data_IF_159709363108
#
_entry.id   IF_159709363108
#
_cell.length_a   1.000
_cell.length_b   1.000
_cell.length_c   1.000
_cell.angle_alpha   90.00
_cell.angle_beta   90.00
_cell.angle_gamma   90.00
#
_symmetry.space_group_name_H-M   'P 1'
#
loop_
_entity.id
_entity.type
_entity.pdbx_description
1 polymer ?
#
# COMPACT_ATOMS: atom_id res chain seq x y z
N UNK A 1 -19.72 -22.37 -4.11
CA UNK A 1 -19.86 -20.89 -5.06
C UNK A 1 -21.50 -21.58 -5.52
N UNK A 2 -22.66 -20.94 -4.65
CA UNK A 2 -23.76 -21.80 -5.33
C UNK A 2 -24.86 -20.62 -5.62
N UNK A 3 -24.10 -19.07 -6.13
CA UNK A 3 -24.75 -18.42 -6.53
C UNK A 3 -25.70 -17.42 -5.88
N UNK A 4 -25.61 -17.86 -4.50
CA UNK A 4 -26.19 -16.74 -3.53
C UNK A 4 -26.14 -15.80 -3.31
N UNK A 5 -24.65 -15.58 -3.37
CA UNK A 5 -23.70 -14.17 -3.16
C UNK A 5 -24.12 -13.23 -4.25
N UNK A 6 -25.08 -12.05 -4.16
CA UNK A 6 -24.56 -10.71 -4.76
C UNK A 6 -23.65 -10.19 -4.56
N UNK A 7 -22.38 -9.56 -5.52
CA UNK A 7 -21.49 -8.41 -4.87
C UNK A 7 -22.48 -7.10 -4.88
N UNK A 8 -21.56 -6.30 -3.62
CA UNK A 8 -22.48 -4.87 -3.26
C UNK A 8 -22.15 -4.53 -4.68
N UNK A 9 -22.66 -2.96 -4.86
CA UNK A 9 -22.51 -1.90 -5.60
C UNK A 9 -21.15 -1.62 -5.51
N UNK A 10 -20.57 -1.17 -6.77
CA UNK A 10 -18.92 -0.76 -6.73
C UNK A 10 -18.40 0.30 -5.97
N UNK A 11 -17.91 0.00 -5.24
CA UNK A 11 -16.81 1.13 -3.97
C UNK A 11 -17.77 0.72 -2.76
N UNK A 12 -18.55 0.25 -2.49
CA UNK A 12 -19.34 -0.15 -1.07
C UNK A 12 -18.64 -1.56 -0.04
N UNK A 13 -18.88 -1.76 1.06
CA UNK A 13 -18.40 -2.81 1.52
C UNK A 13 -19.25 -4.24 1.37
N UNK A 14 -18.88 -5.42 1.22
CA UNK A 14 -19.90 -6.44 1.59
C UNK A 14 -21.22 -6.51 2.13
N UNK A 15 -20.99 -5.95 3.40
CA UNK A 15 -21.77 -5.68 4.30
C UNK A 15 -22.41 -4.43 4.62
N UNK A 16 -22.96 -3.74 3.85
CA UNK A 16 -23.50 -2.72 3.28
C UNK A 16 -25.07 -2.37 3.76
N UNK A 17 -25.26 -1.58 4.93
CA UNK A 17 -26.65 -1.80 5.44
C UNK A 17 -26.83 -0.07 5.81
N UNK A 18 -28.23 -0.41 4.78
CA UNK A 18 -28.79 0.97 4.49
C UNK A 18 -30.02 1.36 5.65
N UNK A 19 -29.85 2.07 7.05
CA UNK A 19 -31.11 2.59 8.05
C UNK A 19 -31.72 3.48 7.63
N UNK A 20 -33.05 3.37 7.71
CA UNK A 20 -34.04 4.39 7.95
C UNK A 20 -34.77 4.15 9.25
N UNK A 21 -34.97 5.30 10.04
CA UNK A 21 -35.07 5.53 11.15
C UNK A 21 -36.41 6.67 11.03
N UNK A 22 -37.55 6.32 11.58
CA UNK A 22 -38.72 7.20 11.76
C UNK A 22 -39.87 7.03 13.19
N UNK A 23 -40.09 8.34 13.19
CA UNK A 23 -40.90 8.41 14.01
C UNK A 23 -42.67 9.19 14.01
N UNK A 24 -43.68 8.45 14.10
CA UNK A 24 -44.52 8.79 14.20
C UNK A 24 -45.95 8.34 14.60
N UNK A 25 -46.38 9.08 14.94
CA UNK A 25 -47.81 9.49 15.92
C UNK A 25 -48.80 9.27 14.86
N UNK A 26 -49.42 8.02 15.00
CA UNK A 26 -50.52 7.97 13.67
C UNK A 26 -52.00 7.77 14.65
N UNK A 27 -53.11 8.23 14.36
CA UNK A 27 -54.59 8.05 14.42
C UNK A 27 -54.98 6.83 13.03
N UNK A 28 -55.96 5.93 13.33
CA UNK A 28 -56.51 5.09 12.73
C UNK A 28 -56.38 5.24 11.04
N UNK A 29 -55.77 4.60 10.73
CA UNK A 29 -55.64 4.40 8.93
C UNK A 29 -54.52 6.07 8.92
N UNK A 30 -53.68 6.60 10.04
CA UNK A 30 -53.03 7.54 9.23
C UNK A 30 -51.27 6.93 8.85
N UNK A 31 -51.48 7.82 7.94
CA UNK A 31 -49.58 7.22 7.62
C UNK A 31 -48.33 8.47 7.63
N UNK A 32 -47.31 8.15 7.64
CA UNK A 32 -46.37 8.77 7.57
C UNK A 32 -45.17 8.05 6.94
N UNK A 33 -44.34 8.84 6.28
CA UNK A 33 -43.26 8.26 5.64
C UNK A 33 -42.02 8.92 5.88
N UNK A 34 -40.72 8.41 5.10
CA UNK A 34 -38.97 8.97 5.34
C UNK A 34 -38.42 7.64 3.87
N UNK A 35 -37.49 8.99 3.77
CA UNK A 35 -36.79 7.90 2.60
C UNK A 35 -35.60 8.73 2.81
N UNK A 36 -34.58 7.80 2.27
CA UNK A 36 -33.17 7.94 2.28
C UNK A 36 -32.33 7.36 0.64
N UNK A 37 -31.29 8.41 0.24
CA UNK A 37 -30.95 7.64 -1.00
C UNK A 37 -29.94 7.00 -0.35
N UNK A 38 -29.93 5.51 -2.00
CA UNK A 38 -29.18 4.38 -1.80
C UNK A 38 -28.95 3.95 -2.83
N UNK A 39 -28.00 2.56 -2.97
CA UNK A 39 -27.94 1.80 -4.20
C UNK A 39 -28.12 0.13 -3.63
N UNK A 40 -28.52 -0.32 -4.43
CA UNK A 40 -28.10 -2.09 -4.34
C UNK A 40 -29.43 -2.99 -4.00
N UNK A 41 -29.84 -4.36 -4.06
CA UNK A 41 -30.31 -4.96 -4.50
C UNK A 41 -30.90 -5.74 -2.59
N UNK A 42 -31.87 -5.31 -2.35
CA UNK A 42 -32.89 -5.68 -1.05
C UNK A 42 -32.23 -7.63 -0.72
N UNK A 43 -32.27 -7.76 0.46
CA UNK A 43 -32.03 -9.05 0.75
C UNK A 43 -32.67 -9.59 1.61
N UNK A 44 -32.29 -8.93 2.83
CA UNK A 44 -33.10 -9.59 4.25
C UNK A 44 -33.39 -7.50 4.94
N UNK A 45 -34.58 -7.45 5.75
CA UNK A 45 -35.10 -6.35 6.17
C UNK A 45 -35.29 -6.59 7.83
N UNK A 46 -34.37 -5.98 8.59
CA UNK A 46 -34.38 -6.30 10.13
C UNK A 46 -34.87 -4.73 10.61
N UNK A 47 -36.24 -5.15 11.26
CA UNK A 47 -36.99 -4.19 11.92
C UNK A 47 -36.65 -4.10 13.43
N UNK A 48 -36.49 -2.81 13.78
CA UNK A 48 -36.71 -2.92 15.15
C UNK A 48 -37.83 -1.58 15.79
N UNK A 49 -38.90 -1.99 16.20
CA UNK A 49 -39.80 -1.04 16.90
C UNK A 49 -39.86 -0.82 17.83
N UNK A 50 -40.25 0.29 18.33
CA UNK A 50 -40.14 0.95 19.75
C UNK A 50 -41.78 1.17 19.64
N UNK A 51 -42.73 0.58 20.04
CA UNK A 51 -44.25 1.07 20.00
C UNK A 51 -45.06 1.02 20.82
N UNK A 52 -45.70 2.10 20.70
CA UNK A 52 -46.81 2.65 22.30
C UNK A 52 -48.15 2.98 21.80
N UNK A 53 -48.85 2.17 23.01
CA UNK A 53 -49.89 2.71 22.36
C UNK A 53 -50.55 3.85 23.58
N UNK A 54 -51.04 5.14 22.64
CA UNK A 54 -50.72 6.44 23.08
C UNK A 54 -52.18 6.52 24.05
N UNK A 55 -53.77 6.05 23.45
CA UNK A 55 -54.86 5.87 23.76
C UNK A 55 -55.28 5.15 24.45
N UNK A 56 -54.25 3.90 24.98
CA UNK A 56 -55.14 2.91 25.45
C UNK A 56 -55.85 1.76 25.38
N UNK A 57 -56.23 1.53 24.21
CA UNK A 57 -57.29 1.24 23.62
C UNK A 57 -56.89 -0.39 22.92
N UNK A 58 -57.57 -1.08 21.85
CA UNK A 58 -57.47 -2.16 21.33
C UNK A 58 -56.13 -2.36 20.51
N UNK A 59 -55.37 -1.33 20.29
CA UNK A 59 -54.43 -1.17 18.91
C UNK A 59 -53.31 -2.62 20.12
N UNK A 60 -52.00 -2.69 18.16
CA UNK A 60 -51.39 -3.46 18.68
C UNK A 60 -50.09 -3.57 18.01
N UNK A 61 -49.15 -3.67 18.39
CA UNK A 61 -47.96 -3.47 17.61
C UNK A 61 -47.92 -4.21 16.55
N UNK A 62 -48.38 -5.20 16.41
CA UNK A 62 -48.70 -6.62 14.62
C UNK A 62 -49.62 -5.36 13.79
N UNK A 63 -50.51 -4.16 14.55
CA UNK A 63 -51.10 -3.52 13.27
C UNK A 63 -50.58 -2.51 12.49
N UNK A 64 -49.37 -2.37 12.43
CA UNK A 64 -48.56 -1.66 11.73
C UNK A 64 -48.44 -2.16 10.48
N UNK A 65 -49.01 -1.48 9.68
CA UNK A 65 -48.51 -1.85 7.79
C UNK A 65 -47.47 -0.74 7.53
N UNK A 66 -46.26 -1.45 7.31
CA UNK A 66 -45.18 -0.94 6.86
C UNK A 66 -44.66 -1.23 5.24
N UNK A 67 -44.82 -0.14 4.34
CA UNK A 67 -44.10 -0.30 3.25
C UNK A 67 -43.16 0.19 2.77
N UNK A 68 -42.30 -0.69 1.92
CA UNK A 68 -41.39 -0.38 1.52
C UNK A 68 -41.22 -0.15 -0.05
N UNK A 69 -40.50 1.11 -0.98
CA UNK A 69 -40.50 1.07 -1.48
C UNK A 69 -38.71 1.50 -2.06
N UNK A 70 -39.07 0.67 -3.17
CA UNK A 70 -37.37 0.73 -3.98
C UNK A 70 -37.09 1.55 -5.28
N UNK A 71 -36.12 2.19 -5.42
CA UNK A 71 -36.00 3.36 -6.66
C UNK A 71 -36.38 2.75 -8.06
N UNK A 72 -36.54 1.52 -8.54
CA UNK A 72 -37.13 0.96 -9.09
C UNK A 72 -38.64 1.10 -9.62
N UNK A 73 -39.56 1.60 -8.68
CA UNK A 73 -40.83 1.44 -8.70
C UNK A 73 -41.54 0.53 -7.67
N UNK A 74 -40.92 -0.64 -7.72
CA UNK A 74 -41.18 -1.98 -6.35
C UNK A 74 -41.68 -1.70 -5.02
N UNK A 75 -42.67 -2.05 -4.64
CA UNK A 75 -42.65 -2.15 -3.42
C UNK A 75 -43.64 -3.20 -2.19
N UNK A 76 -43.13 -3.37 -1.11
CA UNK A 76 -43.39 -4.86 -0.85
C UNK A 76 -44.54 -4.35 0.70
N UNK A 77 -45.43 -4.36 1.32
CA UNK A 77 -46.13 -4.31 2.29
C UNK A 77 -45.68 -5.40 3.46
N UNK A 78 -45.55 -5.46 5.05
CA UNK A 78 -45.13 -5.94 5.88
C UNK A 78 -46.29 -5.85 6.92
N UNK A 79 -47.25 -6.74 7.31
CA UNK A 79 -48.23 -6.50 8.00
C UNK A 79 -49.54 -5.74 7.49
N UNK A 80 -50.41 -5.18 8.68
CA UNK A 80 -51.08 -3.93 8.56
C UNK A 80 -52.41 -5.52 8.47
N UNK A 81 -53.60 -4.65 9.86
CA UNK A 81 -54.81 -5.59 10.24
C UNK A 81 -55.90 -5.20 9.26
N UNK A 82 -56.81 -4.27 9.57
CA UNK A 82 -57.67 -3.87 8.43
C UNK A 82 -57.38 -3.32 7.70
N UNK A 83 -56.13 -2.45 7.62
CA UNK A 83 -55.17 -1.76 5.96
C UNK A 83 -54.68 -2.60 5.69
N UNK A 84 -54.60 -2.70 4.28
CA UNK A 84 -53.89 -3.78 3.42
C UNK A 84 -52.65 -2.93 2.68
N UNK A 85 -51.93 -3.60 2.01
CA UNK A 85 -50.82 -2.64 1.19
C UNK A 85 -51.56 -2.23 -0.17
N UNK A 86 -51.26 -1.28 -0.79
CA UNK A 86 -51.28 -1.23 -2.13
C UNK A 86 -49.86 -1.73 -3.04
N UNK A 87 -48.62 -2.39 -2.56
CA UNK A 87 -47.92 -2.65 -3.32
C UNK A 87 -47.86 -4.01 -4.17
N UNK A 88 -47.38 -3.84 -5.01
CA UNK A 88 -47.03 -4.82 -6.13
C UNK A 88 -46.57 -6.02 -6.14
N UNK A 89 -45.64 -6.13 -5.00
CA UNK A 89 -45.06 -7.04 -4.43
C UNK A 89 -45.84 -8.23 -3.28
N UNK A 90 -46.86 -7.93 -3.17
CA UNK A 90 -47.59 -8.20 -1.77
C UNK A 90 -47.43 -7.91 -0.46
N UNK A 91 -47.82 -8.45 0.56
CA UNK A 91 -47.65 -8.73 1.60
C UNK A 91 -46.96 -9.28 2.80
N UNK A 92 -46.33 -9.40 3.77
CA UNK A 92 -45.62 -10.19 4.18
C UNK A 92 -46.28 -10.21 5.98
N UNK A 93 -46.53 -10.76 6.19
CA UNK A 93 -47.27 -11.19 8.10
C UNK A 93 -46.06 -10.45 9.11
N UNK A 94 -46.36 -9.74 10.37
CA UNK A 94 -45.84 -9.79 11.22
C UNK A 94 -45.65 -11.30 12.06
N UNK A 95 -45.07 -11.56 13.01
CA UNK A 95 -45.33 -12.81 14.09
C UNK A 95 -46.08 -12.17 14.85
N UNK A 96 -47.34 -13.47 15.05
CA UNK A 96 -48.38 -13.38 16.48
C UNK A 96 -48.02 -13.01 17.64
N UNK A 97 -46.59 -12.85 17.92
CA UNK A 97 -46.17 -12.52 19.24
C UNK A 97 -46.18 -10.74 19.46
N UNK A 98 -46.82 -10.02 18.06
CA UNK A 98 -46.58 -8.87 18.18
C UNK A 98 -48.03 -8.24 18.42
N UNK A 99 -48.98 -9.44 18.09
CA UNK A 99 -50.50 -9.13 18.52
C UNK A 99 -50.25 -8.91 20.14
N UNK A 100 -50.24 -7.88 20.44
CA UNK A 100 -50.33 -8.19 22.18
C UNK A 100 -50.30 -6.08 22.26
N UNK A 101 -51.02 -5.63 23.14
CA UNK A 101 -51.28 -4.38 23.63
C UNK A 101 -50.05 -3.68 24.39
N UNK A 102 -49.00 -4.75 24.61
CA UNK A 102 -47.97 -4.32 25.66
C UNK A 102 -47.65 -3.23 24.68
N UNK A 103 -47.15 -1.77 25.39
CA UNK A 103 -45.72 -0.89 25.07
C UNK A 103 -44.78 -1.40 25.17
N UNK A 104 -43.30 -1.00 24.39
CA UNK A 104 -42.31 -2.28 24.33
C UNK A 104 -41.79 -2.18 23.11
N UNK A 105 -39.92 -2.60 23.15
CA UNK A 105 -39.65 -3.06 21.66
C UNK A 105 -39.93 -4.58 21.32
N UNK A 106 -40.15 -4.63 19.75
CA UNK A 106 -40.14 -5.34 19.26
C UNK A 106 -39.42 -5.45 17.80
N UNK A 107 -38.52 -6.71 17.53
CA UNK A 107 -37.75 -7.00 16.28
C UNK A 107 -37.77 -8.03 15.76
N UNK A 108 -37.83 -8.15 14.39
CA UNK A 108 -38.33 -8.52 13.53
C UNK A 108 -37.45 -8.73 12.26
N UNK A 109 -37.10 -9.92 11.71
CA UNK A 109 -36.17 -10.26 10.35
C UNK A 109 -37.14 -10.79 9.27
N UNK A 110 -37.34 -10.06 7.93
CA UNK A 110 -37.72 -10.48 6.93
C UNK A 110 -36.67 -10.93 5.51
N UNK A 111 -36.99 -11.87 5.01
CA UNK A 111 -36.40 -12.25 4.12
C UNK A 111 -36.98 -12.01 2.48
N UNK A 112 -36.02 -10.93 1.89
CA UNK A 112 -36.95 -10.57 0.52
C UNK A 112 -35.67 -10.77 -0.50
N UNK A 113 -34.80 -11.81 -0.23
CA UNK A 113 -33.77 -11.94 -1.55
C UNK A 113 -34.29 -12.43 -2.57
N UNK A 114 -35.86 -12.89 -2.78
CA UNK A 114 -36.42 -13.82 -3.71
C UNK A 114 -37.47 -12.44 -4.59
N UNK A 115 -37.16 -11.54 -3.91
CA UNK A 115 -38.30 -10.18 -4.20
C UNK A 115 -37.82 -9.47 -5.70
N UNK A 116 -36.38 -9.43 -5.59
CA UNK A 116 -35.73 -8.52 -6.88
C UNK A 116 -35.77 -7.11 -6.64
N UNK A 117 -36.12 -6.53 -5.60
CA UNK A 117 -36.38 -4.95 -5.35
C UNK A 117 -35.18 -4.43 -5.46
N UNK A 118 -34.91 -3.61 -6.38
CA UNK A 118 -33.52 -2.83 -6.88
C UNK A 118 -33.46 -1.42 -7.28
N UNK A 119 -32.22 -0.40 -7.25
CA UNK A 119 -31.93 0.43 -8.16
C UNK A 119 -31.46 0.93 -7.37
N UNK A 120 -30.94 2.19 -7.64
CA UNK A 120 -30.00 3.92 -7.20
C UNK A 120 -31.03 4.35 -7.12
N UNK A 121 -31.51 5.90 -5.90
CA UNK A 121 -32.39 6.78 -5.45
C UNK A 121 -32.59 6.48 -4.14
N UNK A 122 -34.14 6.68 -4.09
CA UNK A 122 -34.51 6.81 -2.95
C UNK A 122 -34.74 5.50 -2.20
N UNK A 123 -34.66 4.95 -1.79
CA UNK A 123 -35.58 4.14 -0.87
C UNK A 123 -36.53 4.79 -0.01
N UNK A 124 -37.22 3.94 0.65
CA UNK A 124 -38.72 4.41 1.52
C UNK A 124 -39.39 3.40 1.97
N UNK A 125 -39.92 3.95 3.53
CA UNK A 125 -40.84 3.32 4.19
C UNK A 125 -41.88 4.18 4.67
N UNK A 126 -43.14 3.62 4.27
CA UNK A 126 -44.15 4.26 5.03
C UNK A 126 -44.64 3.61 5.95
N UNK A 127 -45.10 3.96 7.22
CA UNK A 127 -45.69 3.46 8.30
C UNK A 127 -47.46 3.85 7.89
N UNK A 128 -48.01 3.32 8.16
CA UNK A 128 -49.41 3.11 8.17
C UNK A 128 -50.26 2.48 9.70
N UNK A 129 -51.00 3.39 10.24
CA UNK A 129 -51.67 2.51 11.70
C UNK A 129 -53.11 2.06 10.82
N UNK A 130 -52.13 0.43 10.75
CA UNK A 130 -53.41 -0.65 10.12
C UNK A 130 -55.22 -1.15 10.76
N UNK A 131 -55.02 -0.30 12.42
CA UNK A 131 -56.07 -0.67 12.67
C UNK A 131 -57.10 0.75 12.51
N UNK A 132 -58.18 0.47 11.93
CA UNK A 132 -59.07 1.37 11.20
C UNK A 132 -59.94 2.12 12.36
N UNK A 133 -60.31 1.21 14.08
CA UNK A 133 -60.68 1.47 14.94
C UNK A 133 -59.78 2.35 16.28
N UNK A 134 -58.31 2.88 15.61
CA UNK A 134 -56.98 3.22 16.56
C UNK A 134 -57.76 4.46 17.09
N UNK A 135 -57.66 5.02 18.71
CA UNK A 135 -57.13 6.18 18.97
C UNK A 135 -56.26 6.82 18.94
N UNK A 136 -54.93 6.33 18.70
CA UNK A 136 -53.72 6.53 18.73
C UNK A 136 -52.35 5.58 19.27
N UNK A 137 -51.60 5.39 18.18
CA UNK A 137 -50.10 4.70 18.53
C UNK A 137 -48.88 6.07 18.22
N UNK A 138 -47.38 5.28 18.82
CA UNK A 138 -46.61 5.82 18.31
C UNK A 138 -45.34 4.74 17.62
N UNK A 139 -45.14 4.86 16.59
CA UNK A 139 -43.92 4.02 15.85
C UNK A 139 -42.84 4.57 16.14
N UNK A 140 -42.00 4.39 16.63
CA UNK A 140 -40.64 4.55 16.48
C UNK A 140 -39.50 3.78 15.97
N UNK A 141 -39.51 3.24 14.71
CA UNK A 141 -39.34 2.57 13.85
C UNK A 141 -37.25 2.98 13.75
N UNK A 142 -36.61 1.74 13.73
CA UNK A 142 -35.68 1.40 12.59
C UNK A 142 -35.26 0.39 11.67
N UNK A 143 -35.85 0.92 10.66
CA UNK A 143 -35.29 -0.21 9.29
C UNK A 143 -34.12 -0.59 8.43
N UNK A 144 -33.46 -1.44 8.51
CA UNK A 144 -32.41 -1.98 8.43
C UNK A 144 -32.31 -2.88 6.94
N UNK A 145 -32.16 -1.77 5.91
CA UNK A 145 -32.20 -2.43 4.50
C UNK A 145 -30.90 -3.19 4.39
N UNK A 146 -30.82 -4.40 3.81
CA UNK A 146 -29.71 -5.01 4.31
C UNK A 146 -29.65 -5.53 2.20
N UNK A 147 -28.12 -5.38 1.46
CA UNK A 147 -27.54 -5.22 0.46
C UNK A 147 -27.97 -4.24 -0.15
N UNK A 148 -28.47 -2.70 0.66
CA UNK A 148 -28.82 -1.67 -0.06
C UNK A 148 -27.75 -0.83 0.50
N UNK A 149 -26.61 0.12 0.25
CA UNK A 149 -25.71 0.51 0.66
C UNK A 149 -26.30 2.29 0.45
N UNK A 150 -25.94 3.48 1.55
CA UNK A 150 -26.40 4.57 1.73
C UNK A 150 -24.80 5.42 1.67
N UNK A 151 -24.36 6.56 1.76
CA UNK A 151 -23.17 7.10 1.82
C UNK A 151 -22.43 7.16 0.24
N UNK A 152 -21.26 7.68 0.00
CA UNK A 152 -20.98 7.99 -1.08
C UNK A 152 -19.70 6.61 -1.21
N UNK A 153 -19.67 6.24 -2.41
CA UNK A 153 -18.97 4.75 -2.73
C UNK A 153 -17.34 5.23 -2.63
N UNK A 154 -16.70 4.20 -1.95
CA UNK A 154 -15.24 4.33 -1.55
C UNK A 154 -14.56 3.74 -2.62
N UNK A 155 -13.52 3.88 -3.43
CA UNK A 155 -12.85 3.09 -4.67
C UNK A 155 -11.26 3.13 -3.73
N UNK A 156 -11.01 1.96 -3.43
CA UNK A 156 -9.70 1.72 -2.94
C UNK A 156 -8.66 1.71 -4.59
N UNK A 157 -7.58 2.16 -4.79
CA UNK A 157 -6.37 2.29 -5.20
C UNK A 157 -5.16 3.79 -4.89
N UNK A 158 -4.14 3.37 -5.64
CA UNK A 158 -3.20 4.47 -4.84
C UNK A 158 -3.42 5.73 -5.42
N UNK A 159 -3.62 7.39 -4.23
CA UNK A 159 -3.56 8.36 -4.13
C UNK A 159 -2.38 9.24 -4.64
N UNK A 160 -1.62 8.75 -4.69
CA UNK A 160 -0.25 9.28 -5.04
C UNK A 160 0.35 9.77 -6.73
N UNK A 161 -0.35 11.09 -6.89
CA UNK A 161 0.08 11.54 -7.96
C UNK A 161 1.73 11.10 -8.94
N UNK A 162 2.61 10.79 -8.16
CA UNK A 162 4.11 10.51 -8.31
C UNK A 162 4.03 8.78 -8.58
N UNK A 163 3.02 8.07 -8.24
CA UNK A 163 3.66 6.88 -8.27
C UNK A 163 3.28 6.50 -9.44
N UNK A 164 3.01 5.10 -10.39
CA UNK A 164 3.38 4.26 -11.21
C UNK A 164 1.94 3.83 -11.58
N UNK A 165 0.86 3.52 -10.41
CA UNK A 165 -0.37 3.06 -10.34
C UNK A 165 -1.29 4.13 -10.01
N UNK A 166 -1.19 5.56 -9.61
CA UNK A 166 -1.75 6.56 -9.72
C UNK A 166 -3.39 6.20 -9.89
N UNK A 167 -3.96 6.23 -9.21
CA UNK A 167 -5.70 6.12 -9.36
C UNK A 167 -6.45 7.39 -9.31
N UNK A 168 -7.18 8.19 -10.71
CA UNK A 168 -7.51 9.51 -10.56
C UNK A 168 -8.89 9.29 -9.54
N UNK A 169 -9.31 7.87 -9.87
CA UNK A 169 -11.10 7.47 -9.48
C UNK A 169 -10.74 7.00 -7.81
N UNK A 170 -9.88 6.62 -7.43
CA UNK A 170 -9.75 6.57 -5.81
C UNK A 170 -9.47 7.46 -4.73
N UNK A 171 -10.73 7.01 -3.91
CA UNK A 171 -11.08 7.87 -3.02
C UNK A 171 -10.75 7.32 -1.49
N UNK A 172 -10.24 6.35 -1.77
CA UNK A 172 -9.42 5.76 -0.16
C UNK A 172 -8.14 4.87 -0.70
N UNK A 173 -7.13 5.85 -0.06
CA UNK A 173 -5.33 5.38 -0.09
C UNK A 173 -5.57 3.65 0.03
N UNK A 174 -5.39 2.66 -0.59
CA UNK A 174 -5.53 1.05 -0.06
C UNK A 174 -4.13 0.74 0.32
N UNK A 175 -3.06 1.74 0.65
CA UNK A 175 -1.77 1.36 0.15
C UNK A 175 -0.99 1.02 -0.67
N UNK A 176 -1.30 0.42 -2.38
CA UNK A 176 -1.09 -0.29 -3.70
C UNK A 176 0.15 0.72 -4.16
N UNK A 177 0.36 1.53 -3.67
CA UNK A 177 1.23 2.87 -4.63
C UNK A 177 2.64 2.31 -4.76
N UNK A 178 2.91 2.32 -6.23
CA UNK A 178 4.40 1.49 -6.77
C UNK A 178 4.87 2.94 -6.45
N UNK A 179 6.17 3.29 -6.18
CA UNK A 179 6.55 4.22 -6.47
C UNK A 179 7.91 4.39 -7.58
N UNK A 180 7.64 2.77 -8.24
CA UNK A 180 8.88 2.60 -9.27
C UNK A 180 9.92 2.41 -8.83
N UNK A 181 10.93 1.99 -10.26
CA UNK A 181 12.18 1.01 -9.51
C UNK A 181 13.43 2.20 -9.62
N UNK A 182 13.88 2.48 -8.89
CA UNK A 182 15.35 3.02 -8.77
C UNK A 182 16.21 2.45 -9.82
N UNK A 183 16.74 3.96 -10.36
CA UNK A 183 17.74 3.56 -12.07
C UNK A 183 18.67 4.71 -11.90
N UNK A 184 20.01 4.55 -11.54
CA UNK A 184 21.29 5.05 -11.64
C UNK A 184 22.26 5.59 -12.80
N UNK A 185 22.40 6.55 -13.17
CA UNK A 185 22.91 6.97 -14.36
C UNK A 185 24.52 6.62 -14.26
N UNK A 186 25.03 5.65 -15.43
CA UNK A 186 25.95 4.91 -15.25
C UNK A 186 26.85 4.97 -16.43
N UNK A 187 27.90 6.04 -16.69
CA UNK A 187 28.13 6.77 -17.21
C UNK A 187 29.45 5.76 -18.07
N UNK A 188 30.26 4.75 -17.51
CA UNK A 188 31.63 4.32 -17.61
C UNK A 188 31.05 2.89 -17.84
N UNK A 189 29.94 2.60 -17.54
CA UNK A 189 29.85 1.44 -18.34
C UNK A 189 30.16 -0.13 -17.30
N UNK A 190 30.60 -0.14 -16.01
CA UNK A 190 30.39 -1.19 -15.40
C UNK A 190 29.41 -1.71 -14.38
N UNK A 191 28.39 -1.26 -14.65
CA UNK A 191 27.02 -1.77 -14.18
C UNK A 191 26.47 -1.37 -12.71
N UNK A 192 27.74 -0.10 -12.12
CA UNK A 192 26.88 0.22 -10.88
C UNK A 192 26.78 1.68 -11.59
N UNK A 193 26.12 2.58 -10.85
CA UNK A 193 25.44 3.91 -10.89
C UNK A 193 25.92 4.97 -10.12
N UNK A 194 25.59 6.32 -10.27
CA UNK A 194 26.13 7.65 -9.09
C UNK A 194 24.83 7.25 -8.01
N UNK A 195 25.11 8.22 -7.02
CA UNK A 195 24.23 8.32 -5.50
C UNK A 195 22.92 8.64 -6.08
N UNK A 196 22.01 9.45 -7.28
CA UNK A 196 21.32 10.21 -7.82
C UNK A 196 20.38 8.91 -8.14
N UNK A 197 19.70 8.36 -7.66
CA UNK A 197 17.98 7.67 -8.56
C UNK A 197 17.42 8.78 -8.92
N UNK A 198 16.94 8.47 -10.76
CA UNK A 198 15.55 8.68 -11.26
C UNK A 198 14.52 7.59 -10.58
N UNK A 199 13.12 7.59 -10.80
CA UNK A 199 12.41 6.32 -10.51
C UNK A 199 11.72 6.56 -11.97
N UNK A 200 11.59 5.11 -12.36
CA UNK A 200 10.93 4.87 -13.32
C UNK A 200 10.09 3.57 -13.04
N UNK A 201 8.78 3.63 -14.48
CA UNK A 201 8.04 2.72 -13.91
C UNK A 201 7.77 1.84 -15.26
N UNK A 202 7.83 0.91 -14.77
CA UNK A 202 7.73 -0.84 -15.61
C UNK A 202 9.28 -1.74 -15.85
N UNK A 203 9.34 -1.96 -16.30
CA UNK A 203 10.40 -3.38 -16.46
C UNK A 203 12.02 -3.29 -17.06
N UNK A 204 11.67 -2.07 -18.28
CA UNK A 204 13.09 -1.88 -19.12
C UNK A 204 13.48 -0.72 -18.40
N UNK A 205 14.92 -1.23 -17.89
CA UNK A 205 15.68 0.16 -16.98
C UNK A 205 16.08 1.00 -18.60
N UNK A 206 15.74 2.29 -18.10
CA UNK A 206 16.62 3.36 -18.83
C UNK A 206 17.87 3.20 -19.88
N UNK A 207 17.70 3.59 -21.09
CA UNK A 207 19.27 3.21 -21.66
C UNK A 207 20.77 4.23 -20.78
N UNK A 208 21.98 3.68 -20.31
CA UNK A 208 22.30 4.49 -20.01
C UNK A 208 22.30 4.81 -18.03
N UNK A 209 21.65 3.85 -18.04
CA UNK A 209 21.34 3.71 -16.28
C UNK A 209 21.45 2.19 -15.55
N UNK A 210 21.34 2.36 -14.44
CA UNK A 210 21.59 0.63 -13.79
C UNK A 210 20.85 0.30 -12.71
N UNK A 211 20.78 -0.69 -12.07
CA UNK A 211 20.01 -0.54 -11.06
C UNK A 211 20.36 -0.46 -9.35
N UNK A 212 21.77 -0.76 -9.45
CA UNK A 212 22.59 -1.05 -8.72
C UNK A 212 23.45 0.43 -8.51
N UNK A 213 23.82 0.85 -7.13
CA UNK A 213 24.04 2.10 -6.82
C UNK A 213 25.30 1.92 -5.93
N UNK A 214 26.36 2.91 -5.66
CA UNK A 214 27.25 3.12 -5.21
C UNK A 214 28.46 2.92 -5.55
N UNK A 215 28.73 3.46 -7.03
CA UNK A 215 30.05 3.74 -7.88
C UNK A 215 30.30 4.72 -7.06
N UNK A 216 31.34 4.82 -6.76
CA UNK A 216 32.88 5.71 -5.75
C UNK A 216 33.14 6.60 -7.06
N UNK A 217 33.24 6.30 -8.17
CA UNK A 217 33.62 7.38 -9.40
C UNK A 217 33.13 6.60 -10.80
N UNK A 218 31.91 7.27 -11.23
CA UNK A 218 31.32 7.02 -12.29
C UNK A 218 31.93 7.25 -13.33
N UNK A 219 32.77 7.85 -13.55
CA UNK A 219 33.91 7.87 -14.76
C UNK A 219 35.05 7.14 -15.25
N UNK A 220 34.98 5.89 -14.60
CA UNK A 220 36.32 4.99 -14.00
C UNK A 220 35.28 3.39 -13.63
N UNK A 221 35.21 2.78 -14.63
CA UNK A 221 34.75 1.09 -14.54
C UNK A 221 35.56 0.33 -14.32
N UNK A 222 36.74 0.72 -13.63
CA UNK A 222 37.56 -0.34 -12.28
C UNK A 222 37.16 0.02 -11.16
N UNK A 223 36.13 1.42 -10.69
CA UNK A 223 35.75 1.73 -9.35
C UNK A 223 34.52 1.64 -8.98
N UNK A 224 34.09 0.54 -8.55
CA UNK A 224 32.68 0.01 -8.31
C UNK A 224 32.63 -0.94 -7.27
N UNK A 225 31.69 -1.44 -6.30
CA UNK A 225 31.56 -1.83 -5.18
C UNK A 225 31.84 -3.50 -5.57
N UNK A 226 33.02 -3.88 -4.88
CA UNK A 226 33.26 -5.15 -5.43
C UNK A 226 34.49 -5.49 -6.47
N UNK A 227 34.76 -4.34 -6.60
CA UNK A 227 36.06 -4.36 -8.05
C UNK A 227 37.08 -5.21 -7.85
N UNK A 228 37.83 -6.11 -8.63
CA UNK A 228 39.40 -6.57 -8.40
C UNK A 228 40.22 -5.02 -7.85
N UNK A 229 41.07 -5.38 -7.22
CA UNK A 229 41.93 -4.37 -6.78
C UNK A 229 43.02 -4.18 -8.20
N UNK A 230 42.98 -2.83 -7.89
CA UNK A 230 44.05 -1.97 -9.51
C UNK A 230 45.37 -1.71 -8.88
N UNK A 231 46.12 -2.37 -7.74
CA UNK A 231 47.14 -1.88 -7.16
C UNK A 231 47.60 -0.52 -7.58
N UNK A 232 46.75 0.44 -7.36
CA UNK A 232 47.14 1.64 -8.00
C UNK A 232 46.74 2.83 -6.46
N UNK A 233 47.15 2.38 -5.32
CA UNK A 233 46.71 3.18 -3.89
C UNK A 233 45.55 3.39 -3.95
N UNK A 234 44.54 3.20 -4.57
CA UNK A 234 43.17 3.96 -4.17
C UNK A 234 42.29 2.67 -4.09
N UNK A 235 41.02 2.75 -3.12
CA UNK A 235 40.05 1.86 -2.75
C UNK A 235 39.09 2.38 -4.14
N UNK A 236 39.13 0.79 -4.84
CA UNK A 236 38.42 1.12 -6.20
C UNK A 236 37.48 -0.41 -6.03
N UNK A 237 37.26 -1.10 -4.78
CA UNK A 237 36.17 -1.61 -4.85
C UNK A 237 34.94 -1.05 -4.21
N UNK A 238 35.19 0.57 -3.30
CA UNK A 238 34.16 1.17 -2.45
C UNK A 238 33.90 1.05 -1.36
N UNK A 239 34.44 -0.16 -0.65
CA UNK A 239 34.73 -0.45 0.56
C UNK A 239 35.46 0.25 1.75
N UNK A 240 35.73 1.27 1.62
CA UNK A 240 36.18 2.76 2.47
C UNK A 240 37.86 1.71 3.35
N UNK A 241 37.99 0.91 2.44
CA UNK A 241 39.56 0.14 2.86
C UNK A 241 40.52 0.69 1.78
N UNK A 242 41.71 0.54 1.60
CA UNK A 242 42.74 0.08 0.65
C UNK A 242 43.21 -1.36 0.86
N UNK A 243 42.56 -1.90 0.60
CA UNK A 243 43.05 -3.60 0.41
C UNK A 243 44.58 -4.33 -0.38
N UNK A 244 44.84 -5.30 0.09
CA UNK A 244 46.35 -5.67 -0.32
C UNK A 244 46.07 -5.54 -1.87
N UNK A 245 45.49 -5.92 -2.40
CA UNK A 245 44.99 -6.30 -3.97
C UNK A 245 45.02 -4.76 -4.78
N UNK A 246 44.42 -3.28 -3.66
CA UNK A 246 44.08 -2.17 -4.25
C UNK A 246 45.68 -1.20 -3.86
N UNK A 247 46.93 -1.71 -3.01
CA UNK A 247 48.24 -1.03 -2.87
C UNK A 247 49.08 -0.91 -3.78
N UNK A 248 49.01 -0.13 -3.70
CA UNK A 248 50.70 0.37 -4.82
C UNK A 248 51.50 -0.71 -4.79
N UNK A 249 51.96 -0.58 -5.42
CA UNK A 249 53.85 -1.75 -5.47
C UNK A 249 54.34 -1.14 -4.50
N UNK A 250 54.45 -1.60 -3.03
CA UNK A 250 55.76 -1.01 -2.43
C UNK A 250 57.17 -0.94 -2.97
N UNK A 251 57.15 0.23 -4.03
CA UNK A 251 59.03 0.26 -4.74
C UNK A 251 59.71 0.56 -3.56
N UNK A 252 60.47 -0.22 -2.81
CA UNK A 252 61.62 0.22 -1.80
C UNK A 252 62.73 0.67 -2.91
N UNK A 253 63.87 1.41 -3.00
CA UNK A 253 64.77 1.51 -3.46
C UNK A 253 65.92 0.98 -3.29
N UNK A 254 65.87 0.27 -1.85
CA UNK A 254 66.67 -0.62 -1.73
C UNK A 254 66.25 -1.70 -2.14
N UNK A 255 65.80 -2.87 -3.13
CA UNK A 255 65.70 -3.61 -3.55
C UNK A 255 66.10 -3.37 -4.96
N UNK A 256 67.57 -3.18 -5.16
CA UNK A 256 67.36 -2.68 -6.28
C UNK A 256 67.70 -3.71 -7.76
N UNK A 257 67.61 -5.03 -7.43
CA UNK A 257 67.59 -6.01 -8.62
C UNK A 257 65.80 -6.23 -8.90
N UNK A 258 64.99 -5.96 -7.75
CA UNK A 258 63.39 -6.19 -7.89
C UNK A 258 63.30 -7.86 -7.64
N UNK A 259 63.55 -8.48 -6.69
CA UNK A 259 63.96 -10.06 -6.29
C UNK A 259 62.99 -10.35 -5.43
N UNK A 260 62.05 -9.10 -4.63
CA UNK A 260 61.21 -9.28 -3.95
C UNK A 260 61.58 -9.07 -2.15
N UNK A 261 63.43 -9.08 -2.19
CA UNK A 261 64.18 -9.06 -0.75
C UNK A 261 65.17 -8.19 -0.79
N UNK A 262 65.64 -7.25 0.47
CA UNK A 262 66.53 -6.70 0.54
C UNK A 262 67.90 -7.66 0.97
N UNK A 263 69.11 -8.23 0.07
CA UNK A 263 69.67 -9.72 0.30
C UNK A 263 71.22 -9.07 -0.49
N UNK A 264 71.85 -9.82 0.39
CA UNK A 264 73.61 -9.86 -0.84
C UNK A 264 73.19 -9.76 -2.33
N UNK A 265 72.40 -10.20 -2.57
CA UNK A 265 72.49 -9.86 -3.91
C UNK A 265 72.04 -8.36 -4.65
N UNK A 266 71.52 -7.22 -3.68
CA UNK A 266 71.17 -5.75 -3.43
C UNK A 266 72.05 -5.08 -3.44
N UNK A 267 73.06 -5.60 -2.82
CA UNK A 267 74.25 -5.04 -2.30
C UNK A 267 75.75 -5.19 -3.21
N UNK A 268 75.39 -6.56 -3.89
CA UNK A 268 76.15 -7.05 -4.89
C UNK A 268 75.85 -6.03 -6.07
N UNK A 269 74.71 -5.36 -6.19
CA UNK A 269 73.90 -4.73 -7.73
C UNK A 269 74.37 -3.27 -6.94
N UNK A 270 73.94 -2.99 -5.81
CA UNK A 270 74.87 -1.22 -5.93
C UNK A 270 76.58 -1.58 -6.31
N UNK A 271 77.06 -2.51 -5.67
CA UNK A 271 78.49 -2.45 -5.62
C UNK A 271 79.19 -2.70 -7.17
N UNK A 272 78.20 -3.29 -8.36
CA UNK A 272 78.82 -3.18 -9.16
C UNK A 272 78.64 -1.70 -10.16
N UNK A 273 78.47 -0.94 -9.71
CA UNK A 273 78.27 0.30 -9.80
C UNK A 273 78.78 1.06 -8.93
N UNK A 274 79.45 1.00 -8.07
CA UNK A 274 80.19 1.75 -6.95
C UNK A 274 81.11 3.11 -7.59
N UNK A 275 80.72 4.22 -7.52
CA UNK A 275 81.32 5.28 -7.75
C UNK A 275 81.07 5.83 -9.06
N UNK A 276 79.77 5.30 -9.55
CA UNK A 276 78.98 5.95 -10.72
C UNK A 276 78.94 7.43 -10.38
N UNK A 277 78.98 8.38 -11.31
CA UNK A 277 77.68 9.78 -10.84
C UNK A 277 77.67 10.36 -12.43
N UNK A 278 76.50 11.05 -12.30
CA UNK A 278 75.71 11.54 -13.20
C UNK A 278 74.19 10.82 -13.75
N UNK A 279 73.19 11.35 -14.59
CA UNK A 279 72.54 10.94 -14.61
C UNK A 279 71.62 9.47 -15.06
N UNK A 280 72.68 8.53 -15.45
CA UNK A 280 72.63 7.20 -15.64
C UNK A 280 73.05 5.85 -14.43
N UNK A 281 73.38 6.39 -13.26
CA UNK A 281 73.88 5.32 -12.38
C UNK A 281 72.11 4.63 -12.24
N UNK A 282 72.20 3.35 -12.38
CA UNK A 282 71.00 2.13 -12.46
C UNK A 282 70.76 2.32 -10.06
N UNK A 283 71.53 2.37 -10.34
CA UNK A 283 71.50 2.03 -8.45
C UNK A 283 71.84 2.87 -7.61
N UNK A 284 71.53 4.06 -8.12
CA UNK A 284 71.43 5.48 -6.88
C UNK A 284 69.94 5.16 -6.37
N UNK A 285 70.43 5.25 -5.24
CA UNK A 285 69.32 4.67 -4.29
C UNK A 285 68.69 6.16 -3.44
N UNK A 286 69.22 6.76 -3.29
CA UNK A 286 68.89 8.29 -2.85
C UNK A 286 68.52 9.45 -3.44
N UNK A 287 68.69 8.95 -5.18
CA UNK A 287 68.54 10.02 -5.79
C UNK A 287 69.84 10.78 -5.88
N UNK A 288 70.71 11.31 -5.12
CA UNK A 288 71.77 12.31 -5.75
C UNK A 288 72.76 12.10 -6.70
N UNK A 289 72.46 11.25 -8.17
CA UNK A 289 73.06 11.17 -9.02
C UNK A 289 74.59 10.52 -8.85
N UNK A 290 74.84 10.16 -7.84
CA UNK A 290 75.96 9.37 -7.16
C UNK A 290 75.89 7.70 -6.96
N UNK A 291 76.61 6.80 -6.90
CA UNK A 291 76.86 5.59 -6.38
C UNK A 291 78.27 5.56 -5.16
N UNK A 292 77.53 5.43 -4.47
CA UNK A 292 78.05 6.14 -2.81
C UNK A 292 78.26 5.46 -1.83
N UNK A 293 78.70 5.81 -0.57
CA UNK A 293 78.42 4.54 0.56
C UNK A 293 76.85 5.05 0.89
N UNK A 294 76.71 6.20 0.55
CA UNK A 294 75.06 6.83 1.30
C UNK A 294 74.36 5.55 0.58
N UNK A 295 74.17 5.03 -0.76
CA UNK A 295 73.05 4.09 -1.30
C UNK A 295 73.52 2.36 -0.62
N UNK A 296 74.91 2.42 -0.47
CA UNK A 296 75.59 1.02 0.18
C UNK A 296 74.27 1.07 1.27
N UNK A 297 74.41 2.04 2.50
CA UNK A 297 73.89 2.42 3.79
C UNK A 297 72.26 2.06 3.89
N UNK A 298 71.86 2.43 2.74
CA UNK A 298 70.92 2.89 2.10
C UNK A 298 70.22 1.53 2.76
N UNK A 299 70.44 0.60 1.71
CA UNK A 299 70.60 -0.81 1.35
C UNK A 299 70.57 -1.99 2.48
N UNK A 300 71.87 -1.24 3.09
CA UNK A 300 72.24 -2.29 4.64
C UNK A 300 71.52 -1.35 5.37
N UNK A 301 70.41 -0.33 5.77
CA UNK A 301 69.74 0.18 6.92
C UNK A 301 68.52 -0.80 6.85
N UNK A 302 68.30 -1.30 5.99
CA UNK A 302 66.72 -2.30 5.38
C UNK A 302 67.43 -4.04 5.65
N UNK A 303 68.18 -4.11 5.36
CA UNK A 303 68.86 -5.35 4.76
C UNK A 303 68.15 -6.47 5.63
N UNK A 304 67.81 -7.72 5.30
CA UNK A 304 67.02 -9.06 5.27
C UNK A 304 65.92 -8.67 5.75
N UNK A 305 65.22 -7.26 5.16
CA UNK A 305 63.89 -7.31 5.27
C UNK A 305 63.28 -7.43 3.77
N UNK A 306 61.94 -7.80 3.46
CA UNK A 306 61.36 -8.24 2.49
C UNK A 306 60.91 -6.91 1.84
N UNK A 307 60.65 -6.91 0.83
CA UNK A 307 60.23 -6.01 -0.06
C UNK A 307 59.24 -5.95 -1.19
N UNK A 308 58.05 -6.20 -0.99
CA UNK A 308 57.03 -7.00 -1.67
C UNK A 308 56.46 -5.86 -2.85
#
# INVERSE_FOLDING_TARGET
>A
DDGSCSFPPPGYPCDCITDIAHVAELDASASSANATTATGTLTTVDVTLVWTNTAGDGSWAGDLLLEIGAPDGSCVGIGGYDVGTGCSLGSFPWPSGWNVSNTGTYTHTIDFTNLGMTGEGDWSINLINGWTSSGGVNYDIVVSLNGVCSGEPQFGGCMNPEACNYDATATLDDGSCDLGTAAYYDSDGDGYGQFFAMYFCGNVVPAGTVTLDGDCNDANSTMYPGAPGTGAGNDNNCNGVIDPDEEEPQFCAEDVNQDGSVSVADVLAILSEFGCVGAGCEYDVDGDNAVTVADVLAVLAVFGGSCP
#
